data_IF_834290650365
#
_entry.id   IF_834290650365
#
_cell.length_a   1.000
_cell.length_b   1.000
_cell.length_c   1.000
_cell.angle_alpha   90.00
_cell.angle_beta   90.00
_cell.angle_gamma   90.00
#
_symmetry.space_group_name_H-M   'P 1'
#
loop_
_entity.id
_entity.type
_entity.pdbx_description
1 polymer ?
#
# COMPACT_ATOMS: atom_id res chain seq x y z
N UNK A 1 8.11 24.57 -8.09
CA UNK A 1 9.46 24.11 -7.89
C UNK A 1 9.33 22.66 -8.55
N UNK A 2 10.37 21.69 -8.57
CA UNK A 2 10.18 20.52 -8.88
C UNK A 2 11.05 19.98 -7.73
N UNK A 3 10.79 18.70 -6.88
CA UNK A 3 11.47 17.93 -6.46
C UNK A 3 12.51 17.91 -6.55
N UNK A 4 13.75 17.87 -5.89
CA UNK A 4 15.11 17.29 -6.33
C UNK A 4 15.32 16.00 -6.05
N UNK A 5 16.24 15.41 -7.20
CA UNK A 5 16.10 14.35 -7.64
C UNK A 5 15.94 12.87 -6.05
N UNK A 6 17.30 13.61 -5.15
CA UNK A 6 17.38 13.43 -3.08
C UNK A 6 15.52 13.19 -2.90
N UNK A 7 15.45 14.04 -2.72
CA UNK A 7 13.69 14.17 -2.03
C UNK A 7 12.57 13.44 -2.72
N UNK A 8 12.67 12.99 -4.36
CA UNK A 8 11.62 12.31 -4.62
C UNK A 8 12.26 10.92 -4.31
N UNK A 9 13.06 10.17 -4.04
CA UNK A 9 13.97 9.06 -3.49
C UNK A 9 13.35 8.63 -2.27
N UNK A 10 13.87 9.85 -1.55
CA UNK A 10 13.35 9.99 -0.01
C UNK A 10 11.92 9.48 0.24
N UNK A 11 11.15 10.58 -0.35
CA UNK A 11 9.71 10.01 -0.35
C UNK A 11 8.91 8.35 -1.10
N UNK A 12 9.86 8.11 -2.17
CA UNK A 12 9.70 6.75 -3.07
C UNK A 12 9.65 6.13 -2.03
N UNK A 13 11.13 5.75 -1.01
CA UNK A 13 11.82 5.25 -0.49
C UNK A 13 10.68 4.66 0.86
N UNK A 14 10.20 5.84 1.49
CA UNK A 14 9.46 6.03 2.68
C UNK A 14 8.20 5.08 2.42
N UNK A 15 7.12 5.49 1.08
CA UNK A 15 5.90 5.22 0.72
C UNK A 15 6.26 3.56 0.68
N UNK A 16 7.37 3.31 -0.76
CA UNK A 16 7.02 1.50 -0.48
C UNK A 16 7.09 1.08 1.24
N UNK A 17 7.77 1.75 1.67
CA UNK A 17 8.52 0.58 3.11
C UNK A 17 6.60 0.68 3.57
N UNK A 18 5.91 1.95 3.36
CA UNK A 18 4.55 1.69 4.40
C UNK A 18 3.99 0.65 3.37
N UNK A 19 3.86 0.60 1.91
CA UNK A 19 3.04 -0.21 1.20
C UNK A 19 3.58 -2.00 1.57
N UNK A 20 4.54 -1.62 1.63
CA UNK A 20 5.44 -3.25 1.79
C UNK A 20 4.45 -3.77 3.35
N UNK A 21 4.71 -2.85 4.21
CA UNK A 21 4.40 -3.48 5.51
C UNK A 21 2.71 -3.19 5.12
N UNK A 22 1.64 -3.73 4.51
CA UNK A 22 0.66 -4.22 4.16
C UNK A 22 0.45 -5.75 4.63
N UNK A 23 -0.10 -5.97 5.91
CA UNK A 23 0.33 -7.22 6.25
C UNK A 23 -0.82 -8.13 4.90
N UNK A 24 -0.59 -9.17 4.55
CA UNK A 24 -1.23 -9.95 3.64
C UNK A 24 -0.91 -11.61 4.30
N UNK A 25 -2.26 -12.14 4.58
CA UNK A 25 -2.28 -13.46 5.80
C UNK A 25 -2.76 -14.66 4.57
N UNK A 26 -3.43 -14.25 3.84
CA UNK A 26 -4.19 -15.22 2.68
C UNK A 26 -4.02 -14.49 1.49
N UNK A 27 -3.88 -15.85 0.38
CA UNK A 27 -3.61 -15.43 -0.88
C UNK A 27 -4.72 -14.97 -1.58
N UNK A 28 -6.05 -14.78 -1.32
CA UNK A 28 -7.80 -14.02 -1.53
C UNK A 28 -7.14 -12.03 -1.24
N UNK A 29 -6.58 -12.35 -0.21
CA UNK A 29 -6.46 -10.81 0.80
C UNK A 29 -5.23 -9.71 -0.48
N UNK A 30 -4.40 -10.48 -1.52
CA UNK A 30 -3.96 -9.78 -2.68
C UNK A 30 -4.51 -9.37 -3.65
N UNK A 31 -5.60 -9.77 -4.06
CA UNK A 31 -6.99 -9.22 -4.83
C UNK A 31 -7.49 -8.15 -3.92
N UNK A 32 -8.32 -8.33 -3.15
CA UNK A 32 -9.01 -7.44 -2.00
C UNK A 32 -8.23 -6.33 -1.48
N UNK A 33 -7.02 -6.26 -1.36
CA UNK A 33 -5.74 -5.07 -1.11
C UNK A 33 -5.52 -4.15 -1.92
N UNK A 34 -5.54 -5.09 -3.58
CA UNK A 34 -4.89 -3.75 -4.54
C UNK A 34 -6.42 -3.14 -5.05
N UNK A 35 -7.68 -3.59 -4.98
CA UNK A 35 -8.62 -3.08 -4.68
C UNK A 35 -9.08 -2.21 -4.59
N UNK A 36 -8.62 -2.85 -2.68
CA UNK A 36 -9.17 -1.63 -1.83
C UNK A 36 -7.70 -0.14 -2.19
N UNK A 37 -6.73 -0.54 -2.60
CA UNK A 37 -5.39 0.43 -2.96
C UNK A 37 -5.88 1.03 -4.56
N UNK A 38 -6.56 0.57 -5.52
CA UNK A 38 -7.27 1.29 -6.24
C UNK A 38 -8.23 2.42 -6.48
N UNK A 39 -8.83 2.06 -5.36
CA UNK A 39 -10.51 2.69 -4.99
C UNK A 39 -9.37 4.45 -4.22
N UNK A 40 -8.65 4.48 -3.77
CA UNK A 40 -7.93 4.82 -3.26
C UNK A 40 -7.25 6.01 -4.40
N UNK A 41 -6.53 5.31 -5.24
CA UNK A 41 -6.02 6.68 -6.63
C UNK A 41 -6.87 6.49 -7.74
N UNK A 42 -8.21 5.98 -8.10
CA UNK A 42 -9.27 5.83 -9.09
C UNK A 42 -9.99 7.09 -8.76
N UNK A 43 -10.10 8.26 -10.10
CA UNK A 43 -11.07 9.14 -9.79
C UNK A 43 -12.29 8.54 -10.36
N UNK A 44 -13.33 9.22 -9.01
CA UNK A 44 -14.98 8.81 -9.09
C UNK A 44 -14.94 8.95 -10.56
N UNK A 45 -14.64 9.69 -11.67
CA UNK A 45 -14.52 9.83 -13.41
C UNK A 45 -14.41 8.63 -13.61
N UNK A 46 -13.62 8.13 -13.42
CA UNK A 46 -13.24 6.76 -13.96
C UNK A 46 -14.23 5.49 -13.45
N UNK A 47 -14.06 5.84 -12.44
CA UNK A 47 -15.21 4.63 -11.17
C UNK A 47 -16.52 4.57 -12.27
N UNK A 48 -17.14 5.75 -12.83
CA UNK A 48 -17.99 5.94 -13.44
C UNK A 48 -18.33 4.97 -15.15
N UNK A 49 -17.15 5.37 -15.10
CA UNK A 49 -17.18 4.97 -16.96
C UNK A 49 -16.52 3.35 -16.89
N UNK A 50 -16.00 2.92 -16.18
CA UNK A 50 -15.70 1.50 -15.59
C UNK A 50 -17.00 1.01 -14.92
N UNK A 51 -17.80 1.54 -15.40
CA UNK A 51 -19.44 0.63 -14.52
C UNK A 51 -19.04 -1.03 -15.37
N UNK A 52 -19.30 -2.21 -14.69
CA UNK A 52 -19.34 -3.55 -15.20
C UNK A 52 -17.72 -4.18 -14.41
N UNK A 53 -17.04 -3.96 -13.27
CA UNK A 53 -16.60 -5.20 -12.53
C UNK A 53 -17.24 -4.83 -10.87
N UNK A 54 -18.39 -5.28 -11.01
CA UNK A 54 -19.12 -6.11 -9.15
C UNK A 54 -18.50 -5.38 -7.96
N UNK A 55 -19.65 -3.99 -8.00
CA UNK A 55 -19.38 -3.35 -7.18
C UNK A 55 -20.61 -4.53 -5.94
N UNK A 56 -20.19 -6.10 -5.59
CA UNK A 56 -20.68 -6.24 -4.40
C UNK A 56 -19.99 -5.25 -3.08
N UNK A 57 -20.86 -5.19 -1.73
CA UNK A 57 -19.75 -4.70 -0.76
C UNK A 57 -19.23 -6.11 -0.45
N UNK A 58 -18.41 -6.98 -0.53
CA UNK A 58 -17.98 -8.03 0.46
C UNK A 58 -17.21 -7.27 1.88
N UNK A 59 -18.10 -7.74 2.76
CA UNK A 59 -17.60 -7.50 3.86
C UNK A 59 -15.98 -7.75 4.25
N UNK A 60 -14.91 -6.90 3.77
CA UNK A 60 -13.51 -6.74 3.55
C UNK A 60 -12.96 -7.77 4.91
N UNK A 61 -12.69 -9.27 3.74
CA UNK A 61 -11.73 -10.57 4.81
C UNK A 61 -11.02 -10.05 5.06
N UNK A 62 -10.57 -8.52 4.77
CA UNK A 62 -9.17 -8.12 5.22
C UNK A 62 -9.15 -8.22 6.52
N UNK A 63 -7.77 -8.81 6.93
CA UNK A 63 -7.65 -8.06 8.75
C UNK A 63 -7.78 -6.51 9.09
N UNK A 64 -7.60 -6.57 9.94
CA UNK A 64 -7.80 -5.40 10.65
C UNK A 64 -6.59 -4.61 10.74
N UNK A 65 -5.28 -4.91 10.84
CA UNK A 65 -4.07 -4.40 10.71
C UNK A 65 -4.07 -4.17 8.97
N UNK A 66 -4.12 -5.30 7.92
CA UNK A 66 -4.46 -4.73 6.96
C UNK A 66 -4.80 -3.42 6.25
N UNK A 67 -6.51 -3.65 6.78
CA UNK A 67 -7.30 -2.50 6.54
C UNK A 67 -6.91 -1.07 7.71
N UNK A 68 -5.94 -1.22 8.63
CA UNK A 68 -5.34 -0.07 9.01
C UNK A 68 -4.38 0.57 8.61
N UNK A 69 -3.32 -0.53 7.83
CA UNK A 69 -2.55 0.10 6.65
C UNK A 69 -2.63 0.84 5.78
N UNK A 70 -3.98 0.11 5.28
CA UNK A 70 -4.25 0.66 4.01
C UNK A 70 -4.89 2.32 4.45
N UNK A 71 -5.67 2.48 5.58
CA UNK A 71 -6.37 3.46 5.87
C UNK A 71 -5.09 4.56 5.61
N UNK A 72 -3.82 4.04 6.63
CA UNK A 72 -2.68 4.93 6.62
C UNK A 72 -2.31 5.68 5.44
N UNK A 73 -1.89 4.73 4.37
CA UNK A 73 -1.99 5.05 3.03
C UNK A 73 -2.80 6.12 2.18
N UNK A 74 -3.86 5.99 2.44
CA UNK A 74 -5.27 6.80 2.21
C UNK A 74 -4.97 8.55 2.88
N UNK A 75 -4.67 8.12 4.06
CA UNK A 75 -4.37 9.46 5.17
C UNK A 75 -3.06 9.99 4.33
N UNK A 76 -1.87 9.62 4.31
CA UNK A 76 -0.62 9.97 3.55
C UNK A 76 -1.55 10.60 2.09
N UNK A 77 -2.39 9.80 1.35
CA UNK A 77 -2.56 10.70 0.08
C UNK A 77 -3.61 12.09 0.08
N UNK A 78 -4.44 11.67 1.10
CA UNK A 78 -4.99 13.02 1.09
C UNK A 78 -5.02 14.12 1.83
N UNK A 79 -3.41 14.11 3.12
CA UNK A 79 -2.84 15.01 3.86
C UNK A 79 -2.09 15.16 3.49
N UNK A 80 -1.09 15.72 1.88
CA UNK A 80 0.27 15.83 1.83
C UNK A 80 0.44 16.87 2.80
N UNK A 81 0.06 17.77 3.28
CA UNK A 81 -0.13 18.99 3.92
C UNK A 81 0.94 18.26 5.22
N UNK A 82 0.80 17.37 5.62
CA UNK A 82 1.70 16.47 7.02
C UNK A 82 2.94 16.11 6.51
N UNK A 83 3.16 16.02 5.38
CA UNK A 83 3.92 15.47 4.76
C UNK A 83 5.25 16.26 3.94
N UNK A 84 4.29 17.55 3.50
CA UNK A 84 5.27 18.29 2.87
C UNK A 84 4.90 19.88 3.11
N UNK A 85 6.02 20.61 3.30
CA UNK A 85 6.15 21.82 3.66
C UNK A 85 5.27 22.66 2.94
N UNK A 86 5.28 22.51 1.60
CA UNK A 86 5.27 23.66 0.32
C UNK A 86 3.80 22.96 0.02
N UNK A 87 2.60 24.05 -0.24
CA UNK A 87 1.47 23.59 -1.04
C UNK A 87 1.40 23.20 -2.22
N UNK A 88 2.53 24.33 -2.81
CA UNK A 88 3.37 23.81 -4.62
C UNK A 88 3.43 22.33 -4.58
N UNK A 89 4.06 22.33 -3.86
CA UNK A 89 4.77 20.79 -4.22
C UNK A 89 3.59 19.40 -3.86
N UNK A 90 2.26 19.67 -2.83
CA UNK A 90 1.18 18.47 -2.88
C UNK A 90 0.93 17.58 -4.24
N UNK A 91 0.72 18.34 -5.21
CA UNK A 91 0.72 17.63 -6.56
C UNK A 91 1.74 16.54 -6.56
N UNK A 92 3.35 17.01 -6.62
CA UNK A 92 4.29 15.79 -7.06
C UNK A 92 4.19 14.87 -6.14
N UNK A 93 3.94 15.20 -4.71
CA UNK A 93 3.61 14.31 -3.81
C UNK A 93 2.69 13.00 -3.91
N UNK A 94 1.57 13.51 -4.29
CA UNK A 94 0.25 12.86 -4.57
C UNK A 94 0.68 12.62 -6.07
N UNK A 95 1.49 12.54 -6.75
CA UNK A 95 1.77 11.80 -7.95
C UNK A 95 2.64 10.57 -7.32
N UNK A 96 3.83 10.60 -6.70
CA UNK A 96 4.56 9.58 -6.08
C UNK A 96 3.83 9.06 -5.56
N UNK A 97 3.02 9.05 -4.48
CA UNK A 97 2.20 8.40 -3.90
C UNK A 97 1.05 6.94 -5.08
N UNK A 98 0.54 7.94 -6.21
CA UNK A 98 0.27 7.34 -6.96
C UNK A 98 0.67 6.38 -7.90
N UNK A 99 1.42 6.87 -8.11
CA UNK A 99 2.65 5.72 -8.78
C UNK A 99 3.28 4.61 -8.55
N UNK A 100 3.27 4.43 -6.74
CA UNK A 100 3.65 3.28 -6.09
C UNK A 100 2.62 3.08 -6.02
N UNK A 101 1.73 3.11 -5.43
CA UNK A 101 -0.03 2.53 -4.97
C UNK A 101 0.09 1.74 -6.51
N UNK A 102 0.13 2.19 -7.37
CA UNK A 102 0.36 1.55 -8.86
C UNK A 102 1.01 0.25 -9.54
N UNK A 103 1.85 0.83 -8.61
CA UNK A 103 3.41 -0.46 -8.98
C UNK A 103 2.84 -1.31 -8.16
N UNK A 104 2.50 -1.14 -6.76
CA UNK A 104 2.24 -2.36 -5.57
C UNK A 104 0.90 -3.27 -6.15
N UNK A 105 -0.14 -2.44 -6.89
CA UNK A 105 -1.24 -2.78 -6.99
C UNK A 105 -1.08 -4.15 -8.31
N UNK A 106 0.07 -3.58 -9.41
CA UNK A 106 0.58 -4.34 -10.36
C UNK A 106 1.31 -5.35 -10.04
N UNK A 107 2.10 -5.44 -8.82
CA UNK A 107 2.90 -6.54 -8.01
C UNK A 107 1.74 -7.82 -7.78
N UNK A 108 1.00 -7.25 -7.28
CA UNK A 108 -0.15 -8.18 -6.47
C UNK A 108 -1.22 -8.91 -7.61
N UNK A 109 -1.25 -8.26 -8.96
CA UNK A 109 -2.14 -8.90 -9.85
C UNK A 109 -1.38 -9.66 -10.36
N UNK A 110 -0.20 -9.19 -10.93
CA UNK A 110 0.99 -10.21 -11.54
C UNK A 110 1.32 -11.14 -10.97
N UNK A 111 1.47 -11.26 -9.37
CA UNK A 111 2.10 -12.44 -9.18
C UNK A 111 1.54 -14.21 -9.27
N UNK A 112 2.26 -15.02 -9.75
CA UNK A 112 2.54 -16.57 -9.77
C UNK A 112 1.66 -16.98 -8.59
N UNK A 113 0.60 -18.07 -8.52
CA UNK A 113 0.64 -18.65 -6.75
C UNK A 113 2.26 -19.03 -6.13
N UNK A 114 3.18 -19.11 -7.34
CA UNK A 114 4.45 -19.26 -6.30
C UNK A 114 4.74 -18.12 -5.38
N UNK A 115 4.35 -16.97 -6.50
CA UNK A 115 5.30 -15.66 -5.71
C UNK A 115 4.59 -15.09 -4.43
N UNK A 116 2.93 -15.17 -4.37
CA UNK A 116 2.65 -15.08 -3.81
C UNK A 116 2.56 -16.00 -2.48
N UNK A 117 2.68 -17.05 -2.28
CA UNK A 117 3.31 -17.99 -1.26
C UNK A 117 4.47 -17.58 -0.98
N UNK A 118 5.56 -17.15 -1.44
CA UNK A 118 6.94 -16.79 -0.92
C UNK A 118 6.23 -15.44 -0.68
N UNK A 119 5.86 -14.62 -0.73
CA UNK A 119 5.23 -13.11 -0.26
C UNK A 119 5.23 -13.72 0.91
N UNK A 120 3.59 -14.63 1.46
CA UNK A 120 3.50 -14.95 2.50
C UNK A 120 4.17 -15.39 3.29
N UNK A 121 5.27 -16.42 3.28
CA UNK A 121 6.35 -17.16 3.88
C UNK A 121 6.91 -16.09 4.44
N UNK A 122 7.68 -14.72 3.94
CA UNK A 122 8.29 -13.91 3.95
C UNK A 122 7.97 -12.84 5.11
N UNK A 123 6.87 -12.42 4.35
CA UNK A 123 5.88 -11.69 6.26
C UNK A 123 5.74 -12.83 6.85
N UNK A 124 5.51 -13.85 7.29
CA UNK A 124 5.41 -14.41 8.54
C UNK A 124 6.80 -14.34 9.25
N UNK A 125 7.96 -15.02 8.45
CA UNK A 125 9.12 -15.19 8.94
C UNK A 125 9.89 -13.34 9.57
N UNK A 126 9.20 -11.95 8.53
CA UNK A 126 9.03 -10.96 9.35
C UNK A 126 8.57 -10.76 10.47
N UNK A 127 7.48 -10.86 10.92
CA UNK A 127 6.36 -11.39 11.78
C UNK A 127 6.84 -12.03 12.83
N UNK A 128 8.01 -13.15 12.69
CA UNK A 128 8.46 -14.57 13.60
C UNK A 128 9.75 -13.93 14.28
N UNK A 129 10.06 -12.63 13.78
CA UNK A 129 11.47 -12.52 14.42
C UNK A 129 11.22 -11.06 15.25
N UNK A 130 10.07 -10.71 15.03
CA UNK A 130 9.85 -9.57 16.50
C UNK A 130 9.37 -10.25 17.63
N UNK A 131 9.11 -11.34 17.84
CA UNK A 131 9.03 -12.09 18.78
C UNK A 131 9.67 -12.46 19.69
N UNK A 132 10.85 -12.24 19.08
CA UNK A 132 12.37 -12.96 20.20
C UNK A 132 13.32 -11.83 20.51
N UNK A 133 13.11 -11.13 21.21
CA UNK A 133 14.35 -10.74 22.47
C UNK A 133 13.79 -12.05 23.62
N UNK A 134 14.88 -13.16 23.28
CA UNK A 134 14.96 -13.87 24.30
C UNK A 134 16.67 -13.07 25.22
N UNK A 135 15.75 -12.65 26.08
CA UNK A 135 16.54 -11.94 27.14
C UNK A 135 16.93 -13.34 27.62
N UNK A 136 17.77 -14.15 27.32
CA UNK A 136 18.70 -15.05 27.93
C UNK A 136 19.46 -14.22 29.32
N UNK A 137 18.57 -14.00 30.20
CA UNK A 137 19.36 -13.43 31.55
C UNK A 137 20.05 -15.05 32.36
N UNK A 138 21.25 -14.92 32.15
CA UNK A 138 22.60 -15.54 33.02
C UNK A 138 22.28 -14.93 34.54
#
# INVERSE_FOLDING_TARGET
MTFSSKLKADYVELINGELDRIPVARMEEFNLIAQELQKLITSPFILAIKGFFGCTPTKSTLTEAAQNQIAYVHYCYNTPKDFVENAKDYSQYQQILKERITAKITEFQTFTEKEKTAYLAFQREKLSEVEHPKFDLV
#
